data_IF_100310349078
#
_entry.id   IF_100310349078
#
_cell.length_a   1.000
_cell.length_b   1.000
_cell.length_c   1.000
_cell.angle_alpha   90.00
_cell.angle_beta   90.00
_cell.angle_gamma   90.00
#
_symmetry.space_group_name_H-M   'P 1'
#
loop_
_entity.id
_entity.type
_entity.pdbx_description
1 polymer ?
#
# COMPACT_ATOMS: atom_id res chain seq x y z
N UNK A 1 -19.09 -4.49 -3.12
CA UNK A 1 -17.68 -3.69 -2.81
C UNK A 1 -16.22 -4.24 -3.15
N UNK A 2 -15.87 -2.99 -3.22
CA UNK A 2 -14.53 -3.53 -4.00
C UNK A 2 -13.53 -3.92 -3.02
N UNK A 3 -13.49 -5.21 -3.55
CA UNK A 3 -12.09 -6.42 -2.94
C UNK A 3 -11.16 -5.62 -3.17
N UNK A 4 -10.47 -5.45 -1.58
CA UNK A 4 -8.73 -4.85 -2.08
C UNK A 4 -7.95 -6.30 -2.24
N UNK A 5 -6.88 -6.65 -3.01
CA UNK A 5 -6.30 -7.23 -4.01
C UNK A 5 -4.92 -7.18 -3.33
N UNK A 6 -4.46 -8.14 -3.24
CA UNK A 6 -3.10 -8.08 -2.79
C UNK A 6 -1.65 -7.80 -4.08
N UNK A 7 -0.66 -7.47 -3.57
CA UNK A 7 -0.04 -6.81 -4.64
C UNK A 7 0.87 -8.05 -5.51
N UNK A 8 0.55 -8.78 -5.12
CA UNK A 8 0.56 -10.77 -5.99
C UNK A 8 -0.21 -10.48 -6.36
N UNK A 9 -1.56 -10.60 -6.52
CA UNK A 9 -2.59 -11.21 -7.12
C UNK A 9 -2.65 -9.62 -8.37
N UNK A 10 -2.22 -8.29 -7.83
CA UNK A 10 -2.03 -6.97 -9.17
C UNK A 10 -1.35 -7.83 -10.16
N UNK A 11 0.28 -8.56 -9.60
CA UNK A 11 0.97 -8.46 -10.66
C UNK A 11 0.34 -9.59 -11.94
N UNK A 12 0.09 -10.58 -11.07
CA UNK A 12 -0.43 -11.85 -11.69
C UNK A 12 -1.35 -11.34 -12.61
N UNK A 13 -2.94 -10.62 -12.09
CA UNK A 13 -3.78 -10.19 -13.18
C UNK A 13 -3.10 -9.18 -14.31
N UNK A 14 -2.08 -8.14 -13.52
CA UNK A 14 -1.98 -7.41 -14.81
C UNK A 14 -1.29 -8.26 -16.05
N UNK A 15 -0.03 -9.40 -15.29
CA UNK A 15 0.28 -10.46 -16.43
C UNK A 15 -0.44 -11.19 -17.49
N UNK A 16 -1.63 -11.28 -17.11
CA UNK A 16 -2.63 -12.24 -17.60
C UNK A 16 -3.14 -11.24 -19.03
N UNK A 17 -3.58 -9.70 -18.52
CA UNK A 17 -4.15 -8.77 -19.03
C UNK A 17 -2.74 -8.33 -20.61
N UNK A 18 -1.43 -8.51 -20.13
CA UNK A 18 -0.59 -8.38 -20.66
C UNK A 18 -0.08 -9.58 -22.43
N UNK A 19 -0.41 -10.77 -21.60
CA UNK A 19 -1.20 -11.69 -22.56
C UNK A 19 -2.36 -11.54 -23.63
N UNK A 20 -2.98 -11.05 -23.06
CA UNK A 20 -4.87 -10.57 -23.87
C UNK A 20 -4.21 -9.38 -24.99
N UNK A 21 -3.72 -8.43 -24.46
CA UNK A 21 -3.03 -7.12 -25.31
C UNK A 21 -1.87 -7.88 -26.54
N UNK A 22 -1.31 -8.79 -26.06
CA UNK A 22 0.00 -9.44 -27.16
C UNK A 22 -0.92 -10.02 -27.87
N UNK A 23 -2.06 -10.87 -28.05
CA UNK A 23 -2.29 -11.93 -28.61
C UNK A 23 -4.00 -10.66 -29.49
N UNK A 24 -3.54 -9.07 -29.45
CA UNK A 24 -4.21 -8.47 -29.95
C UNK A 24 -5.42 -8.31 -29.58
N UNK A 25 -5.99 -8.23 -28.17
CA UNK A 25 -7.02 -8.22 -27.26
C UNK A 25 -7.10 -6.56 -27.30
N UNK A 26 -8.00 -6.51 -27.15
CA UNK A 26 -8.54 -4.43 -26.19
C UNK A 26 -8.05 -4.56 -25.15
N UNK A 27 -7.99 -3.56 -24.89
CA UNK A 27 -8.01 -3.32 -23.06
C UNK A 27 -9.04 -3.61 -22.26
N UNK A 28 -10.50 -3.58 -23.41
CA UNK A 28 -11.56 -4.07 -22.57
C UNK A 28 -11.92 -4.96 -22.60
N UNK A 29 -11.73 -6.22 -23.08
CA UNK A 29 -10.96 -7.33 -23.16
C UNK A 29 -9.94 -7.92 -22.39
N UNK A 30 -9.00 -7.54 -22.10
CA UNK A 30 -8.44 -7.77 -21.09
C UNK A 30 -8.60 -7.30 -19.30
N UNK A 31 -9.31 -6.11 -19.29
CA UNK A 31 -10.00 -5.59 -18.19
C UNK A 31 -10.86 -7.07 -17.68
N UNK A 32 -11.86 -7.19 -19.10
CA UNK A 32 -12.76 -8.43 -18.84
C UNK A 32 -12.50 -9.48 -17.99
N UNK A 33 -11.67 -10.10 -18.61
CA UNK A 33 -10.53 -11.23 -18.17
C UNK A 33 -9.88 -11.26 -16.94
N UNK A 34 -9.76 -10.10 -16.60
CA UNK A 34 -8.83 -10.04 -15.49
C UNK A 34 -9.74 -9.57 -14.24
N UNK A 35 -11.14 -9.27 -14.83
CA UNK A 35 -12.59 -9.32 -13.50
C UNK A 35 -12.46 -7.43 -13.08
N UNK A 36 -11.50 -6.42 -13.67
CA UNK A 36 -11.68 -5.00 -13.12
C UNK A 36 -11.81 -4.01 -14.50
N UNK A 37 -12.24 -2.65 -13.77
CA UNK A 37 -12.36 -1.63 -14.64
C UNK A 37 -11.37 -1.49 -15.43
N UNK A 38 -11.27 -0.84 -17.00
CA UNK A 38 -10.33 0.14 -16.95
C UNK A 38 -9.38 1.01 -16.34
N UNK A 39 -10.53 1.95 -15.47
CA UNK A 39 -9.62 2.61 -14.58
C UNK A 39 -8.39 2.04 -13.32
N UNK A 40 -9.52 0.80 -13.24
CA UNK A 40 -8.43 -0.26 -11.89
C UNK A 40 -7.55 -0.50 -12.46
N UNK A 41 -7.48 -0.74 -13.84
CA UNK A 41 -6.50 -1.35 -14.83
C UNK A 41 -4.80 -0.51 -14.98
N UNK A 42 -5.66 0.82 -15.15
CA UNK A 42 -4.46 1.95 -16.01
C UNK A 42 -4.07 2.47 -14.29
N UNK A 43 -4.78 2.05 -13.11
CA UNK A 43 -3.98 2.81 -11.72
C UNK A 43 -3.51 1.97 -11.59
N UNK A 44 -3.31 0.05 -11.70
CA UNK A 44 -2.71 -1.09 -11.26
C UNK A 44 -1.17 -1.14 -12.13
N UNK A 45 -1.55 -0.24 -13.71
CA UNK A 45 -0.26 -0.29 -14.29
C UNK A 45 1.05 0.36 -14.25
N UNK A 46 0.22 2.05 -13.49
CA UNK A 46 1.07 2.92 -12.99
C UNK A 46 1.83 2.54 -11.83
N UNK A 47 0.98 1.74 -10.56
CA UNK A 47 1.13 1.52 -9.55
C UNK A 47 2.95 0.21 -9.69
N UNK A 48 2.03 -0.83 -10.05
CA UNK A 48 2.91 -2.22 -10.50
C UNK A 48 3.26 -2.58 -11.43
N UNK A 49 3.28 -2.09 -12.84
CA UNK A 49 3.95 -1.62 -13.71
C UNK A 49 5.40 -1.62 -14.48
N UNK A 50 5.72 -3.14 -14.72
CA UNK A 50 7.41 -3.84 -14.25
C UNK A 50 7.76 -4.68 -12.95
N UNK A 51 6.76 -4.31 -12.11
CA UNK A 51 7.44 -4.54 -10.54
C UNK A 51 6.99 -6.16 -10.85
N UNK A 52 7.84 -6.97 -10.16
CA UNK A 52 8.30 -8.50 -9.86
C UNK A 52 7.42 -8.49 -8.63
N UNK A 53 6.95 -10.12 -8.35
CA UNK A 53 6.18 -10.43 -7.33
C UNK A 53 6.87 -9.95 -5.66
N UNK A 54 8.34 -10.19 -5.76
CA UNK A 54 8.77 -10.62 -4.66
C UNK A 54 8.95 -8.81 -4.35
N UNK A 55 9.06 -8.05 -5.37
CA UNK A 55 9.15 -6.32 -5.14
C UNK A 55 7.59 -6.06 -4.66
N UNK A 56 6.69 -6.32 -5.15
CA UNK A 56 4.98 -5.82 -4.59
C UNK A 56 5.41 -6.58 -3.01
N UNK A 57 5.89 -7.81 -2.47
CA UNK A 57 5.43 -8.06 -1.49
C UNK A 57 6.15 -7.52 -0.47
N UNK A 58 7.07 -7.26 -0.99
CA UNK A 58 8.36 -6.41 -0.03
C UNK A 58 8.33 -4.73 0.32
N UNK A 59 7.58 -4.17 -0.85
CA UNK A 59 6.94 -2.72 -0.78
C UNK A 59 5.76 -2.79 0.35
N UNK A 60 5.02 -4.27 0.39
CA UNK A 60 3.62 -3.91 1.20
C UNK A 60 4.14 -4.36 2.77
N UNK A 61 5.52 -4.82 2.66
CA UNK A 61 5.90 -5.76 4.04
C UNK A 61 6.74 -3.89 4.47
N UNK A 62 6.97 -3.30 3.76
CA UNK A 62 7.60 -2.16 3.91
C UNK A 62 6.78 -0.92 4.41
N UNK A 63 5.68 -1.09 3.66
CA UNK A 63 4.30 0.29 3.92
C UNK A 63 3.96 -0.49 5.64
N UNK A 64 3.71 -1.70 5.92
CA UNK A 64 3.14 -2.36 7.15
C UNK A 64 4.51 -1.69 8.36
N UNK A 65 5.35 -1.88 7.65
CA UNK A 65 6.76 -1.47 9.25
C UNK A 65 6.73 -0.32 9.11
N UNK A 66 6.80 0.79 8.34
CA UNK A 66 6.66 2.07 7.78
C UNK A 66 5.43 2.89 8.74
N UNK A 67 4.09 2.00 9.16
CA UNK A 67 2.70 2.33 9.76
C UNK A 67 3.38 1.76 11.17
N UNK A 68 3.85 1.13 11.46
CA UNK A 68 4.00 0.26 12.82
C UNK A 68 5.30 1.40 13.26
N UNK A 69 6.14 1.84 12.87
CA UNK A 69 6.50 2.81 13.12
C UNK A 69 6.37 4.27 13.58
N UNK A 70 5.10 4.49 12.71
CA UNK A 70 4.63 5.85 13.02
C UNK A 70 3.83 5.66 14.03
N UNK A 71 3.44 4.31 15.00
CA UNK A 71 2.36 4.40 15.84
C UNK A 71 3.23 4.71 17.16
N UNK A 72 4.58 3.73 17.08
CA UNK A 72 5.79 3.69 18.00
C UNK A 72 5.89 5.48 18.11
N UNK A 73 6.76 5.95 17.31
CA UNK A 73 6.88 7.33 17.47
C UNK A 73 6.13 8.16 18.42
N UNK A 74 5.06 8.04 17.53
CA UNK A 74 3.38 9.44 17.97
C UNK A 74 3.26 8.97 19.84
N UNK A 75 3.13 7.13 19.78
CA UNK A 75 3.28 6.96 21.67
C UNK A 75 4.53 7.31 22.08
N UNK A 76 5.50 7.28 21.31
CA UNK A 76 7.18 8.06 22.41
C UNK A 76 6.37 9.36 22.51
N UNK A 77 6.04 9.87 21.42
CA UNK A 77 5.81 11.28 21.61
C UNK A 77 4.92 11.82 22.73
N UNK A 78 3.92 11.33 23.05
CA UNK A 78 2.72 11.33 23.69
C UNK A 78 3.45 11.11 25.15
N UNK A 79 3.97 10.00 25.61
CA UNK A 79 4.86 9.79 26.56
C UNK A 79 5.89 10.91 26.86
N UNK A 80 6.62 11.25 25.92
CA UNK A 80 7.74 12.36 26.35
C UNK A 80 6.60 13.89 26.92
N UNK A 81 5.35 13.81 26.20
CA UNK A 81 4.75 15.16 26.46
C UNK A 81 3.99 15.06 28.40
N UNK A 82 3.67 13.81 28.24
CA UNK A 82 2.77 13.49 29.59
C UNK A 82 3.90 13.53 30.77
N UNK A 83 5.56 13.00 30.48
CA UNK A 83 6.56 13.07 31.57
C UNK A 83 6.24 14.49 31.33
N UNK A 84 6.82 15.75 30.16
CA UNK A 84 7.13 16.53 30.82
C UNK A 84 6.16 17.98 31.66
N UNK A 85 5.14 17.60 31.12
CA UNK A 85 4.11 18.10 32.07
C UNK A 85 3.56 17.49 33.95
N UNK A 86 3.98 15.81 33.93
CA UNK A 86 4.09 15.40 35.36
C UNK A 86 5.09 16.60 36.01
N UNK A 87 6.90 16.92 35.20
CA UNK A 87 7.69 17.50 35.76
C UNK A 87 7.43 18.77 35.51
N UNK A 88 6.53 19.10 35.13
CA UNK A 88 6.42 20.97 35.44
C UNK A 88 5.56 20.97 36.70
N UNK A 89 4.22 19.88 36.96
CA UNK A 89 3.28 20.21 37.86
C UNK A 89 4.28 19.84 39.25
N UNK A 90 5.22 18.89 39.58
CA UNK A 90 6.46 18.80 40.48
C UNK A 90 7.21 19.65 40.64
N UNK A 91 7.45 21.00 39.84
CA UNK A 91 8.17 21.89 40.21
C UNK A 91 7.92 22.79 41.67
N UNK A 92 8.50 23.03 41.96
CA UNK A 92 8.22 24.15 43.35
C UNK A 92 8.32 25.29 42.83
N UNK A 93 6.93 26.16 43.28
CA UNK A 93 7.01 27.14 43.02
C UNK A 93 7.79 28.28 43.86
N UNK A 94 8.54 28.95 43.03
CA UNK A 94 9.30 29.90 43.28
C UNK A 94 8.65 31.34 44.05
#
# INVERSE_FOLDING_TARGET
MARKHKPEEIIGKLREAEIVLAQGGAVSDACRRIGVTEQTYYRWRKEYGGMKMDQARRMKELEKENQRLKKIVAGLELDKLILKESLDFLKPKA
#
